data_IF_308255807368
#
_entry.id   IF_308255807368
#
_cell.length_a   1.000
_cell.length_b   1.000
_cell.length_c   1.000
_cell.angle_alpha   90.00
_cell.angle_beta   90.00
_cell.angle_gamma   90.00
#
_symmetry.space_group_name_H-M   'P 1'
#
loop_
_entity.id
_entity.type
_entity.pdbx_description
1 polymer ?
#
# COMPACT_ATOMS: atom_id res chain seq x y z
N UNK A 1 7.66 32.18 30.69
CA UNK A 1 7.87 30.55 30.97
C UNK A 1 7.11 30.27 29.31
N UNK A 2 7.89 30.08 28.50
CA UNK A 2 7.11 29.86 27.20
C UNK A 2 6.96 28.30 27.04
N UNK A 3 5.67 27.87 26.92
CA UNK A 3 5.42 26.44 26.46
C UNK A 3 5.50 25.68 25.28
N UNK A 4 6.94 24.73 25.35
CA UNK A 4 7.70 24.21 24.43
C UNK A 4 6.75 23.48 23.26
N UNK A 5 5.83 24.02 22.85
CA UNK A 5 4.63 23.15 21.50
C UNK A 5 5.90 21.82 21.58
N UNK A 6 5.43 20.44 22.28
CA UNK A 6 5.85 19.06 20.94
C UNK A 6 5.43 19.31 19.61
N UNK A 7 6.61 18.80 18.48
CA UNK A 7 5.98 18.92 17.36
C UNK A 7 4.90 17.49 17.35
N UNK A 8 3.84 17.09 16.66
CA UNK A 8 3.36 15.97 17.39
C UNK A 8 4.01 15.02 16.59
N UNK A 9 4.70 13.88 17.32
CA UNK A 9 5.48 12.53 17.03
C UNK A 9 4.77 12.13 15.94
N UNK A 10 5.55 11.84 14.78
CA UNK A 10 4.66 11.07 13.90
C UNK A 10 4.22 9.73 14.37
N UNK A 11 2.87 9.34 13.74
CA UNK A 11 2.78 8.51 14.16
C UNK A 11 3.38 6.85 13.67
N UNK A 12 3.46 5.81 14.96
CA UNK A 12 4.34 4.86 14.24
C UNK A 12 3.92 4.82 13.25
N UNK A 13 4.73 4.69 12.32
CA UNK A 13 4.33 3.82 10.70
C UNK A 13 4.01 2.39 11.18
N UNK A 14 2.74 2.02 10.69
CA UNK A 14 1.93 0.93 10.96
C UNK A 14 2.87 -0.19 10.08
N UNK A 15 3.58 -1.21 10.82
CA UNK A 15 4.28 -1.96 9.96
C UNK A 15 3.46 -3.07 9.14
N UNK A 16 3.20 -2.75 7.98
CA UNK A 16 2.73 -3.97 7.41
C UNK A 16 3.44 -5.10 6.93
N UNK A 17 2.77 -5.91 6.87
CA UNK A 17 3.07 -7.50 6.92
C UNK A 17 2.97 -7.95 5.31
N UNK A 18 4.31 -8.71 4.96
CA UNK A 18 4.40 -8.28 3.33
C UNK A 18 3.00 -9.29 2.88
N UNK A 19 2.23 -10.44 3.51
CA UNK A 19 0.46 -10.63 2.91
C UNK A 19 -0.19 -9.34 3.20
N UNK A 20 -0.01 -8.87 3.68
CA UNK A 20 -1.11 -7.19 3.28
C UNK A 20 -0.49 -6.34 2.30
N UNK A 21 1.04 -5.94 2.24
CA UNK A 21 0.73 -5.25 1.08
C UNK A 21 0.70 -6.58 -0.11
N UNK A 22 1.14 -7.69 -0.43
CA UNK A 22 0.30 -8.28 -1.33
C UNK A 22 -0.87 -8.04 -1.54
N UNK A 23 -1.56 -8.17 -0.78
CA UNK A 23 -3.03 -7.79 -0.87
C UNK A 23 -3.48 -6.31 -0.86
N UNK A 24 -2.92 -5.21 -0.76
CA UNK A 24 -3.11 -3.77 -1.17
C UNK A 24 -2.27 -3.38 -2.89
N UNK A 25 -1.56 -4.42 -3.25
CA UNK A 25 -0.86 -4.32 -4.11
C UNK A 25 -2.18 -4.98 -5.78
N UNK A 26 -2.74 -5.90 -4.91
CA UNK A 26 -3.93 -6.85 -6.00
C UNK A 26 -5.07 -5.97 -5.95
N UNK A 27 -5.41 -5.03 -4.88
CA UNK A 27 -6.33 -4.12 -4.63
C UNK A 27 -6.35 -3.03 -5.86
N UNK A 28 -4.83 -2.42 -5.83
CA UNK A 28 -4.51 -1.46 -7.00
C UNK A 28 -4.74 -2.10 -8.51
N UNK A 29 -4.16 -3.16 -8.42
CA UNK A 29 -4.30 -3.90 -9.94
C UNK A 29 -5.89 -4.09 -9.97
N UNK A 30 -6.65 -4.30 -9.41
CA UNK A 30 -7.82 -4.80 -9.53
C UNK A 30 -8.74 -3.80 -10.27
N UNK A 31 -8.36 -2.39 -9.45
CA UNK A 31 -8.91 -1.18 -9.15
C UNK A 31 -8.46 -0.34 -10.54
N UNK A 32 -7.40 -0.60 -11.01
CA UNK A 32 -6.73 0.27 -12.33
C UNK A 32 -7.13 -0.54 -13.59
N UNK A 33 -7.79 -2.14 -13.52
CA UNK A 33 -8.29 -2.48 -14.49
C UNK A 33 -9.87 -2.04 -14.90
N UNK A 34 -10.51 -2.09 -13.75
CA UNK A 34 -11.59 -1.37 -13.80
C UNK A 34 -12.45 -0.55 -12.49
N UNK A 35 -13.13 0.29 -12.36
CA UNK A 35 -14.21 0.44 -11.27
C UNK A 35 -14.68 -0.74 -10.25
N UNK A 36 -14.71 -1.15 -9.10
CA UNK A 36 -15.21 -2.16 -8.41
C UNK A 36 -16.11 -1.81 -7.25
N UNK A 37 -17.15 -2.06 -6.98
CA UNK A 37 -17.92 -2.34 -5.94
C UNK A 37 -17.41 -3.06 -4.28
N UNK A 38 -17.51 -2.57 -3.47
CA UNK A 38 -17.07 -3.14 -2.09
C UNK A 38 -17.12 -4.67 -2.24
N UNK A 39 -18.38 -4.72 -2.51
CA UNK A 39 -18.64 -6.42 -2.36
C UNK A 39 -17.91 -7.63 -3.41
N UNK A 40 -17.32 -7.14 -4.28
CA UNK A 40 -16.63 -7.56 -5.28
C UNK A 40 -15.42 -7.65 -4.74
N UNK A 41 -14.44 -6.33 -4.06
CA UNK A 41 -13.34 -6.11 -4.07
C UNK A 41 -12.88 -7.25 -2.76
N UNK A 42 -14.33 -7.48 -1.56
CA UNK A 42 -13.94 -8.17 -0.22
C UNK A 42 -14.03 -9.47 -0.94
N UNK A 43 -14.73 -9.84 -1.70
CA UNK A 43 -15.34 -11.60 -2.17
C UNK A 43 -13.76 -11.79 -2.68
N UNK A 44 -12.76 -11.05 -3.57
CA UNK A 44 -11.79 -11.42 -4.33
C UNK A 44 -10.66 -11.45 -3.77
N UNK A 45 -10.92 -10.00 -2.72
CA UNK A 45 -9.32 -10.38 -1.75
C UNK A 45 -9.42 -11.16 -0.53
N UNK A 46 -10.45 -12.44 -0.55
CA UNK A 46 -11.01 -12.65 0.69
C UNK A 46 -10.82 -12.21 2.21
N UNK A 47 -11.26 -10.71 2.37
CA UNK A 47 -11.24 -9.60 3.25
C UNK A 47 -12.96 -9.47 3.75
N UNK A 48 -12.91 -9.49 5.18
CA UNK A 48 -14.13 -8.93 5.38
C UNK A 48 -13.89 -7.49 5.62
N UNK A 49 -15.65 -6.94 5.98
CA UNK A 49 -15.82 -5.82 6.10
C UNK A 49 -14.63 -4.38 6.18
N UNK A 50 -14.13 -4.90 7.70
CA UNK A 50 -13.72 -4.33 8.27
C UNK A 50 -11.93 -3.65 8.33
N UNK A 51 -11.72 -5.31 7.63
CA UNK A 51 -9.86 -5.26 6.96
C UNK A 51 -10.37 -4.86 5.33
N UNK A 52 -11.07 -4.58 4.87
CA UNK A 52 -11.48 -3.91 3.37
C UNK A 52 -11.05 -2.11 3.84
N UNK A 53 -11.78 -1.50 4.80
CA UNK A 53 -11.83 -0.33 5.06
C UNK A 53 -10.72 0.23 6.05
N UNK A 54 -9.84 -0.68 6.86
CA UNK A 54 -8.67 -0.67 6.85
C UNK A 54 -7.43 -0.46 6.46
N UNK A 55 -7.59 -1.42 4.81
CA UNK A 55 -6.09 -1.38 3.73
C UNK A 55 -7.04 0.12 3.60
N UNK A 56 -8.30 0.41 2.77
CA UNK A 56 -8.73 1.86 2.55
C UNK A 56 -7.85 3.03 3.40
N UNK A 57 -8.15 2.67 4.04
CA UNK A 57 -7.58 3.98 5.01
C UNK A 57 -5.84 4.10 5.02
N UNK A 58 -5.04 2.94 4.87
CA UNK A 58 -3.95 2.51 4.91
C UNK A 58 -3.64 3.39 3.19
N UNK A 59 -4.17 2.84 2.27
CA UNK A 59 -3.80 3.34 0.90
C UNK A 59 -3.75 5.14 0.79
N UNK A 60 -5.28 5.35 1.34
CA UNK A 60 -5.13 6.85 1.60
C UNK A 60 -4.39 7.96 2.06
N UNK A 61 -4.11 7.08 3.75
CA UNK A 61 -2.43 8.03 4.08
C UNK A 61 -1.16 8.07 3.75
N UNK A 62 -0.96 6.77 2.51
CA UNK A 62 -0.11 6.77 1.86
C UNK A 62 -0.56 8.06 0.22
N UNK A 63 -0.99 8.20 0.40
CA UNK A 63 -1.63 9.56 -0.45
C UNK A 63 -2.01 8.70 -1.70
N UNK A 64 -2.10 7.56 -1.82
CA UNK A 64 -3.15 6.72 -2.90
C UNK A 64 -4.59 6.88 -2.77
N UNK A 65 -5.17 8.09 -4.13
CA UNK A 65 -6.56 8.02 -4.03
C UNK A 65 -7.60 7.09 -4.24
N UNK A 66 -8.57 6.87 -3.87
CA UNK A 66 -9.46 5.54 -4.24
C UNK A 66 -10.94 5.99 -3.97
N UNK A 67 -11.54 6.75 -5.15
CA UNK A 67 -13.23 7.70 -4.83
C UNK A 67 -13.96 6.63 -5.18
N UNK A 68 -14.98 6.87 -4.29
CA UNK A 68 -16.06 5.91 -4.42
C UNK A 68 -17.16 6.91 -5.24
N UNK A 69 -17.75 6.74 -6.69
CA UNK A 69 -18.04 7.20 -7.45
C UNK A 69 -19.41 6.02 -7.65
N UNK A 70 -21.01 6.30 -7.41
CA UNK A 70 -22.13 5.34 -8.15
C UNK A 70 -21.54 3.73 -7.45
N UNK A 71 -21.10 4.26 -6.51
CA UNK A 71 -20.99 2.66 -5.06
C UNK A 71 -20.28 1.59 -5.74
N UNK A 72 -18.96 1.93 -6.41
CA UNK A 72 -18.09 1.77 -7.37
C UNK A 72 -16.42 2.83 -7.00
N UNK A 73 -15.84 1.82 -6.15
CA UNK A 73 -14.34 2.28 -6.01
C UNK A 73 -13.56 2.35 -7.14
N UNK A 74 -12.51 3.31 -7.70
CA UNK A 74 -11.58 3.53 -9.01
C UNK A 74 -10.59 3.58 -8.21
N UNK A 75 -9.05 3.73 -8.99
CA UNK A 75 -8.16 4.05 -8.70
C UNK A 75 -7.78 5.42 -9.48
N UNK A 76 -7.77 6.88 -8.47
CA UNK A 76 -7.51 7.90 -9.42
C UNK A 76 -6.12 8.00 -9.71
N UNK A 77 -5.44 8.27 -10.87
CA UNK A 77 -3.92 8.60 -11.31
C UNK A 77 -3.50 6.73 -11.70
N UNK A 78 -2.52 6.47 -12.47
CA UNK A 78 -1.85 6.14 -13.21
C UNK A 78 -1.33 4.62 -12.03
N UNK A 79 -1.16 3.41 -12.56
CA UNK A 79 -1.30 2.46 -11.31
C UNK A 79 0.54 2.23 -11.05
N UNK A 80 1.11 2.08 -11.77
CA UNK A 80 2.89 2.28 -11.39
C UNK A 80 3.32 3.85 -10.19
N UNK A 81 2.32 4.74 -10.27
CA UNK A 81 2.71 6.00 -9.42
C UNK A 81 2.42 5.37 -8.02
N UNK A 82 1.03 4.67 -8.50
CA UNK A 82 0.64 4.27 -6.55
C UNK A 82 1.33 2.89 -6.63
N UNK A 83 1.73 2.39 -7.14
CA UNK A 83 2.80 0.93 -6.61
C UNK A 83 3.73 1.48 -5.91
N UNK A 84 4.31 2.68 -6.26
CA UNK A 84 5.61 3.35 -5.94
C UNK A 84 5.44 4.08 -4.19
N UNK A 85 4.22 4.21 -4.18
CA UNK A 85 3.55 4.96 -3.19
C UNK A 85 3.21 3.68 -1.89
N UNK A 86 2.94 1.88 -2.38
CA UNK A 86 2.61 1.10 -1.77
C UNK A 86 3.27 1.00 -0.09
N UNK A 87 2.69 0.98 0.68
CA UNK A 87 3.35 1.06 2.08
C UNK A 87 4.05 -0.68 2.10
N UNK A 88 5.23 -0.83 2.24
CA UNK A 88 6.73 -1.56 2.53
C UNK A 88 6.21 -2.20 3.89
N UNK A 89 6.95 -3.86 3.78
CA UNK A 89 6.96 -4.53 4.89
C UNK A 89 7.82 -3.43 6.41
N UNK A 90 9.19 -2.96 5.52
CA UNK A 90 10.00 -1.91 6.34
C UNK A 90 9.18 -0.53 6.43
N UNK A 91 8.71 0.00 7.61
CA UNK A 91 8.48 0.73 8.37
C UNK A 91 9.34 2.48 7.41
N UNK A 92 10.45 2.08 6.65
CA UNK A 92 10.64 3.39 6.41
C UNK A 92 11.10 3.56 5.04
N UNK A 93 10.27 2.86 4.28
CA UNK A 93 10.77 2.48 2.88
C UNK A 93 9.31 2.04 1.98
N UNK A 94 8.47 2.83 1.28
CA UNK A 94 7.90 2.66 0.36
C UNK A 94 8.60 1.19 -0.46
N UNK A 95 7.32 0.43 -1.38
CA UNK A 95 7.50 -0.31 -2.28
C UNK A 95 8.90 0.18 -3.14
N UNK A 96 8.53 1.43 -4.15
CA UNK A 96 8.96 1.60 -4.77
C UNK A 96 10.38 2.24 -4.63
N UNK A 97 10.58 3.08 -3.36
CA UNK A 97 12.25 2.70 -2.82
C UNK A 97 12.84 1.60 -2.34
N UNK A 98 12.11 0.61 -1.90
CA UNK A 98 12.40 -0.92 -2.38
C UNK A 98 12.99 -0.99 -2.90
N UNK A 99 12.26 -0.90 -4.46
CA UNK A 99 12.79 -1.73 -5.96
C UNK A 99 13.63 -0.90 -6.43
N UNK A 100 14.07 0.12 -6.11
CA UNK A 100 15.24 1.08 -6.45
C UNK A 100 16.43 0.68 -5.70
N UNK A 101 16.40 0.47 -4.09
CA UNK A 101 17.32 0.10 -3.27
C UNK A 101 17.71 -1.19 -3.94
N UNK A 102 16.72 -2.39 -4.75
CA UNK A 102 16.81 -3.63 -4.69
C UNK A 102 17.62 -4.03 -6.55
N UNK A 103 18.10 -2.57 -6.64
CA UNK A 103 18.95 -2.68 -8.27
C UNK A 103 20.07 -3.41 -8.16
N UNK A 104 21.09 -3.58 -6.65
CA UNK A 104 21.73 -3.37 -6.28
C UNK A 104 22.23 -4.93 -7.06
N UNK A 105 23.91 -5.64 -6.91
CA UNK A 105 24.37 -7.42 -7.29
C UNK A 105 24.74 -7.92 -5.67
N UNK A 106 24.54 -7.52 -4.70
CA UNK A 106 24.80 -7.98 -3.66
C UNK A 106 23.87 -9.24 -3.10
N UNK A 107 23.96 -9.53 -1.93
CA UNK A 107 23.55 -10.54 -1.26
C UNK A 107 22.21 -9.57 -0.06
N UNK A 108 22.40 -8.85 0.20
CA UNK A 108 21.13 -8.03 0.78
C UNK A 108 20.24 -7.76 -0.20
N UNK A 109 20.48 -7.22 -1.73
CA UNK A 109 19.39 -6.85 -2.68
C UNK A 109 18.87 -8.30 -3.25
N UNK A 110 19.63 -9.05 -3.36
CA UNK A 110 18.94 -10.67 -3.67
C UNK A 110 18.05 -10.90 -2.63
N UNK A 111 18.38 -10.75 -1.56
CA UNK A 111 17.38 -10.78 -0.17
C UNK A 111 15.95 -9.74 -0.66
N UNK A 112 16.60 -8.52 -0.62
CA UNK A 112 15.40 -7.55 -0.89
C UNK A 112 14.38 -7.58 -2.47
N UNK A 113 15.11 -8.09 -3.23
CA UNK A 113 14.23 -8.77 -4.24
C UNK A 113 13.28 -9.94 -4.33
N UNK A 114 13.77 -10.59 -3.50
CA UNK A 114 12.79 -11.59 -3.45
C UNK A 114 11.60 -11.19 -2.35
N UNK A 115 11.72 -10.50 -1.32
CA UNK A 115 10.67 -9.98 -0.50
C UNK A 115 9.80 -8.99 -1.36
N UNK A 116 10.37 -8.50 -2.20
CA UNK A 116 9.72 -7.35 -3.06
C UNK A 116 8.80 -8.38 -3.83
N UNK A 117 8.97 -9.53 -4.53
CA UNK A 117 8.71 -10.41 -5.68
C UNK A 117 7.66 -11.01 -5.32
N UNK A 118 7.49 -11.47 -3.57
CA UNK A 118 6.38 -12.11 -2.80
C UNK A 118 5.31 -11.16 -2.63
N UNK A 119 5.71 -9.68 -2.32
CA UNK A 119 4.56 -8.79 -2.93
C UNK A 119 3.79 -8.32 -4.28
N UNK A 120 4.70 -8.39 -5.24
CA UNK A 120 4.10 -8.28 -6.66
C UNK A 120 3.78 -9.64 -7.54
N UNK A 121 2.90 -10.87 -6.39
CA UNK A 121 2.30 -11.61 -6.54
C UNK A 121 1.01 -11.68 -7.23
#
# INVERSE_FOLDING_TARGET
MARKQSKPAAAPAKTVTAERAARLYRLLKILAAAPQTRAALTRRLKLDIRGFYRDLELLRAAGIRLPLVKGQYSLEGDLEDAIDLLPFPDPRLTLGEARQLAKGRGLAHQKLKQQIASILV
#
